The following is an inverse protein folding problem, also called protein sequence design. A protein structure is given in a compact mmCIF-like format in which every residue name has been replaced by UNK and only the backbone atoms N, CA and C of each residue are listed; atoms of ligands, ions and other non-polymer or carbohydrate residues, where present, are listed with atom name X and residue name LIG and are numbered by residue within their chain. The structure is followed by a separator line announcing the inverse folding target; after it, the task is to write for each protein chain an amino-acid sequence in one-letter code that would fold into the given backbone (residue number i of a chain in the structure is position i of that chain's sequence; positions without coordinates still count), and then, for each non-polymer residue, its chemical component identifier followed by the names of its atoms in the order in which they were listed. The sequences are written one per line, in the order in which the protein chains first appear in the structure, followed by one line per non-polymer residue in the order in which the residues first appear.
data_IF_703033178376
#
_entry.id   IF_703033178376
#
_cell.length_a   1.000
_cell.length_b   1.000
_cell.length_c   1.000
_cell.angle_alpha   90.00
_cell.angle_beta   90.00
_cell.angle_gamma   90.00
#
_symmetry.space_group_name_H-M   'P 1'
#
loop_
_entity.id
_entity.type
_entity.pdbx_description
1 polymer ?
#
# COMPACT_ATOMS: atom_id res chain seq x y z
N UNK A 1 11.59 49.51 4.96
CA UNK A 1 11.29 49.76 6.50
C UNK A 1 10.67 49.56 7.48
N UNK A 2 10.74 49.53 8.49
CA UNK A 2 9.91 49.51 9.70
C UNK A 2 9.11 50.45 10.78
N UNK A 3 8.04 50.64 10.70
CA UNK A 3 7.53 52.05 11.44
C UNK A 3 7.52 51.77 13.02
N UNK A 4 7.87 52.56 13.79
CA UNK A 4 7.40 52.35 15.42
C UNK A 4 6.39 51.73 15.83
N UNK A 5 5.74 50.49 16.59
CA UNK A 5 4.75 50.20 17.35
C UNK A 5 4.19 51.44 17.88
N UNK A 6 3.00 51.56 18.04
CA UNK A 6 2.72 51.78 18.49
C UNK A 6 2.09 51.04 20.58
N UNK A 7 2.12 52.31 21.43
CA UNK A 7 2.27 51.39 22.65
C UNK A 7 1.11 49.98 22.96
N UNK A 8 -0.66 50.80 21.93
CA UNK A 8 -1.06 50.04 21.94
C UNK A 8 -1.09 48.80 21.51
N UNK A 9 -0.30 48.60 20.28
CA UNK A 9 -0.13 47.29 19.87
C UNK A 9 0.62 46.64 20.38
N UNK A 10 1.78 47.17 21.32
CA UNK A 10 2.57 45.86 22.21
C UNK A 10 2.32 45.52 22.88
N UNK A 11 0.84 46.32 23.51
CA UNK A 11 0.19 45.51 24.73
C UNK A 11 -0.56 44.60 24.24
N UNK A 12 -0.80 44.65 23.14
CA UNK A 12 -2.15 43.41 22.45
C UNK A 12 -1.35 42.33 21.94
N UNK A 13 -0.04 42.46 21.67
CA UNK A 13 0.89 41.76 21.18
C UNK A 13 1.85 40.48 22.02
N UNK A 14 1.87 41.61 23.27
CA UNK A 14 2.68 40.71 24.80
C UNK A 14 1.30 39.95 25.18
N UNK A 15 0.02 40.10 25.27
CA UNK A 15 -1.33 39.28 25.77
C UNK A 15 -1.57 38.48 24.74
N UNK A 16 -1.23 38.37 23.70
CA UNK A 16 -1.28 37.04 22.54
C UNK A 16 0.36 36.59 23.07
N UNK A 17 1.11 36.69 23.08
CA UNK A 17 2.31 35.71 23.29
C UNK A 17 1.83 35.27 24.91
N UNK A 18 1.18 35.80 25.76
CA UNK A 18 0.75 35.16 27.05
C UNK A 18 0.05 34.14 26.63
N UNK A 19 -0.59 34.30 25.36
CA UNK A 19 -2.17 33.04 25.75
C UNK A 19 -1.55 32.41 24.81
N UNK A 20 0.03 32.26 24.15
CA UNK A 20 0.15 31.23 23.16
C UNK A 20 1.34 30.63 24.64
N UNK A 21 1.67 30.85 25.67
CA UNK A 21 2.87 30.45 26.54
C UNK A 21 1.34 29.73 27.04
N UNK A 22 0.43 29.99 27.67
CA UNK A 22 -0.06 29.44 28.61
C UNK A 22 -0.62 28.26 27.87
N UNK A 23 -0.75 28.21 26.38
CA UNK A 23 -1.76 27.08 25.55
C UNK A 23 -0.83 26.19 25.21
N UNK A 24 0.91 26.83 25.59
CA UNK A 24 1.91 25.58 25.38
C UNK A 24 2.10 24.71 26.60
N UNK A 25 2.13 25.53 27.97
CA UNK A 25 1.98 24.72 28.93
C UNK A 25 0.90 23.90 29.01
N UNK A 26 -0.33 24.58 28.88
CA UNK A 26 -1.61 23.63 29.26
C UNK A 26 -1.12 22.26 28.12
N UNK A 27 -0.52 22.10 26.92
CA UNK A 27 -0.52 21.36 26.16
C UNK A 27 0.37 20.45 26.41
N UNK A 28 1.34 20.76 27.49
CA UNK A 28 2.39 19.80 28.09
C UNK A 28 1.88 18.90 28.84
N UNK A 29 1.02 19.60 29.79
CA UNK A 29 -0.03 19.00 30.83
C UNK A 29 -0.75 18.18 30.46
N UNK A 30 -1.29 18.09 29.03
CA UNK A 30 -2.29 17.09 28.47
C UNK A 30 -1.76 16.24 28.15
N UNK A 31 -0.63 16.38 27.80
CA UNK A 31 0.60 15.19 27.09
C UNK A 31 1.14 14.52 28.26
N UNK A 32 1.31 15.24 28.80
CA UNK A 32 1.59 13.76 30.40
C UNK A 32 0.55 13.56 31.39
N UNK A 33 -0.46 14.28 31.04
CA UNK A 33 -2.10 13.42 31.67
C UNK A 33 -2.62 12.17 31.10
N UNK A 34 -2.13 12.34 30.01
CA UNK A 34 -2.39 11.38 28.53
C UNK A 34 -1.06 10.24 28.95
N UNK A 35 0.00 10.22 28.75
CA UNK A 35 0.73 9.46 29.39
C UNK A 35 0.51 8.52 30.40
N UNK A 36 0.27 9.33 31.44
CA UNK A 36 -0.08 8.46 32.48
C UNK A 36 -1.26 7.38 32.68
N UNK A 37 -2.00 7.96 31.83
CA UNK A 37 -3.43 7.57 31.90
C UNK A 37 -3.84 6.26 30.84
N UNK A 38 -2.79 6.78 29.55
CA UNK A 38 -2.43 5.67 28.88
C UNK A 38 -1.40 4.35 29.10
N UNK A 39 -0.81 4.71 29.95
CA UNK A 39 0.57 3.39 30.58
C UNK A 39 -0.56 2.88 32.07
N UNK A 40 -1.57 3.11 32.49
CA UNK A 40 -2.34 2.82 33.43
C UNK A 40 -3.65 1.65 32.51
N UNK A 41 -3.91 2.01 31.94
CA UNK A 41 -5.54 1.34 30.96
C UNK A 41 -4.40 0.24 29.92
N UNK A 42 -3.71 0.87 28.90
CA UNK A 42 -3.06 0.35 27.81
C UNK A 42 -1.62 -0.02 27.57
N UNK A 43 -0.81 -0.68 28.86
CA UNK A 43 0.58 -0.63 28.93
C UNK A 43 1.20 -1.11 28.00
N UNK A 44 0.69 -2.26 27.01
CA UNK A 44 1.44 -3.07 25.88
C UNK A 44 1.06 -2.59 24.84
N UNK A 45 0.05 -2.06 24.68
CA UNK A 45 -0.13 -1.15 23.12
C UNK A 45 0.86 0.49 23.40
N UNK A 46 0.71 0.61 24.59
CA UNK A 46 1.60 2.08 24.51
C UNK A 46 3.52 1.62 24.38
N UNK A 47 4.01 0.80 24.49
CA UNK A 47 4.87 -0.28 24.57
C UNK A 47 5.50 0.15 23.14
N UNK A 48 3.81 -0.71 22.41
CA UNK A 48 3.91 -1.30 20.68
C UNK A 48 3.92 0.14 19.72
N UNK A 49 3.71 1.49 20.34
CA UNK A 49 2.86 2.38 19.18
C UNK A 49 3.22 3.40 19.71
N UNK A 50 3.59 3.96 21.23
CA UNK A 50 3.47 5.12 21.59
C UNK A 50 2.21 5.58 22.43
N UNK A 51 1.97 6.35 23.11
CA UNK A 51 1.08 7.00 24.08
C UNK A 51 -0.06 7.59 23.26
N UNK A 52 0.75 8.23 21.91
CA UNK A 52 -0.44 9.34 21.14
C UNK A 52 -0.71 8.44 20.00
N UNK A 53 -0.49 7.73 19.91
CA UNK A 53 -0.90 6.73 18.51
C UNK A 53 -1.92 6.07 19.16
N UNK A 54 -1.62 5.61 20.70
CA UNK A 54 -2.16 4.43 20.86
C UNK A 54 -3.67 4.93 21.40
N UNK A 55 -3.63 6.37 21.90
CA UNK A 55 -4.87 7.41 21.88
C UNK A 55 -5.57 7.68 20.96
N UNK A 56 -5.19 7.93 19.70
CA UNK A 56 -6.00 7.89 18.30
C UNK A 56 -6.57 6.44 18.17
N UNK A 57 -5.96 5.05 18.23
CA UNK A 57 -6.65 4.53 17.60
C UNK A 57 -8.19 3.89 18.66
N UNK A 58 -7.93 4.19 20.17
CA UNK A 58 -8.92 4.01 21.38
C UNK A 58 -9.79 4.88 20.90
N UNK A 59 -9.43 6.22 20.67
CA UNK A 59 -10.72 7.36 19.99
C UNK A 59 -11.19 7.01 19.16
N UNK A 60 -10.87 6.39 18.39
CA UNK A 60 -11.49 6.06 16.81
C UNK A 60 -12.44 4.97 16.64
N UNK A 61 -12.02 3.81 17.84
CA UNK A 61 -12.53 2.63 18.19
C UNK A 61 -13.52 2.80 19.05
N UNK A 62 -13.57 3.89 20.04
CA UNK A 62 -14.60 4.69 20.80
C UNK A 62 -14.41 3.92 22.03
N UNK A 63 -13.94 3.11 22.43
CA UNK A 63 -13.24 2.01 23.79
C UNK A 63 -12.33 1.16 23.55
N UNK A 64 -11.80 0.78 24.67
CA UNK A 64 -10.21 -0.10 24.49
C UNK A 64 -11.21 -1.74 23.87
N UNK A 65 -12.30 -2.05 24.76
CA UNK A 65 -12.92 -2.87 24.78
C UNK A 65 -12.98 -3.37 23.23
N UNK A 66 -14.02 -2.13 22.57
CA UNK A 66 -14.37 -2.29 21.38
C UNK A 66 -13.16 -2.03 20.15
N UNK A 67 -12.01 -1.53 20.25
CA UNK A 67 -10.77 -2.16 20.37
C UNK A 67 -10.46 -3.04 20.04
N UNK A 68 -10.45 -3.96 21.14
CA UNK A 68 -10.17 -5.55 21.56
C UNK A 68 -11.20 -6.63 20.44
N UNK A 69 -12.24 -6.28 20.42
CA UNK A 69 -12.98 -6.48 19.59
C UNK A 69 -13.08 -6.60 17.83
N UNK A 70 -12.35 -5.61 17.35
CA UNK A 70 -12.02 -5.32 16.16
C UNK A 70 -10.94 -6.48 15.80
N UNK A 71 -11.14 -7.06 14.69
CA UNK A 71 -9.92 -7.65 13.81
C UNK A 71 -8.74 -7.24 13.63
N UNK A 72 -7.43 -7.74 12.93
CA UNK A 72 -6.61 -6.92 12.47
C UNK A 72 -6.27 -6.74 11.26
N UNK A 73 -7.45 -7.00 10.19
CA UNK A 73 -7.32 -6.62 8.99
C UNK A 73 -8.41 -4.99 9.10
N UNK A 74 -8.91 -4.95 10.21
CA UNK A 74 -9.62 -3.13 10.43
C UNK A 74 -8.86 -2.72 11.00
N UNK A 75 -8.09 -3.04 12.28
CA UNK A 75 -7.00 -2.34 12.93
C UNK A 75 -5.80 -1.62 11.76
N UNK A 76 -5.87 -2.05 10.62
CA UNK A 76 -4.78 -1.77 9.90
C UNK A 76 -4.96 -0.53 8.91
N UNK A 77 -6.54 -0.53 8.91
CA UNK A 77 -7.02 0.40 8.06
C UNK A 77 -7.90 1.17 8.77
N UNK A 78 -7.95 1.62 9.92
CA UNK A 78 -8.65 2.33 10.74
C UNK A 78 -8.12 3.60 10.88
N UNK A 79 -9.63 4.17 10.69
CA UNK A 79 -9.15 6.01 9.65
C UNK A 79 -8.77 6.18 8.54
N UNK A 80 -8.31 5.08 7.87
CA UNK A 80 -8.89 4.86 6.46
C UNK A 80 -10.07 4.46 6.05
N UNK A 81 -10.83 4.30 6.63
CA UNK A 81 -12.29 3.76 6.30
C UNK A 81 -12.82 4.17 4.46
N UNK A 82 -13.32 5.21 5.11
CA UNK A 82 -13.71 5.98 4.11
C UNK A 82 -13.30 6.15 2.69
N UNK A 83 -12.17 6.12 2.54
CA UNK A 83 -10.85 5.73 1.65
C UNK A 83 -10.75 4.50 1.04
N UNK A 84 -10.96 3.82 1.65
CA UNK A 84 -11.13 2.41 1.95
C UNK A 84 -12.49 1.78 0.82
N UNK A 85 -13.52 2.56 1.63
CA UNK A 85 -14.83 1.85 0.58
C UNK A 85 -15.28 2.68 -0.14
N UNK A 86 -14.53 3.97 -0.68
CA UNK A 86 -14.41 4.78 -1.90
C UNK A 86 -13.93 3.96 -3.09
N UNK A 87 -12.52 3.60 -2.64
CA UNK A 87 -11.58 2.51 -3.13
C UNK A 87 -12.56 1.47 -3.97
N UNK A 88 -12.99 0.58 -3.13
CA UNK A 88 -13.45 -0.88 -3.72
C UNK A 88 -14.93 -0.50 -4.52
N UNK A 89 -15.49 0.70 -4.10
CA UNK A 89 -16.82 1.46 -4.78
C UNK A 89 -16.34 2.05 -6.31
N UNK A 90 -15.15 2.29 -6.37
CA UNK A 90 -14.75 2.67 -7.53
C UNK A 90 -13.47 1.91 -8.38
N UNK A 91 -13.36 0.44 -8.04
CA UNK A 91 -12.07 -0.27 -8.19
C UNK A 91 -10.66 0.10 -8.55
N UNK A 92 -10.33 1.29 -7.72
CA UNK A 92 -9.21 1.96 -7.56
C UNK A 92 -8.39 1.46 -5.79
N UNK A 93 -7.12 1.32 -6.52
CA UNK A 93 -6.03 1.21 -5.16
C UNK A 93 -6.78 1.69 -4.01
N UNK A 94 -6.97 0.40 -3.08
CA UNK A 94 -6.80 0.68 -1.79
C UNK A 94 -5.88 0.96 -0.78
N UNK A 95 -6.12 2.18 0.67
CA UNK A 95 -5.40 2.11 0.76
C UNK A 95 -4.36 1.24 1.98
N UNK A 96 -3.52 0.80 2.45
CA UNK A 96 -2.64 0.22 2.80
C UNK A 96 -2.38 0.36 3.92
N UNK A 97 -3.08 1.34 5.02
CA UNK A 97 -2.64 2.16 6.43
C UNK A 97 -3.48 3.26 6.47
N UNK A 98 -3.95 2.66 7.67
CA UNK A 98 -5.03 3.77 8.53
C UNK A 98 -4.25 4.47 9.63
N UNK A 99 -4.41 4.71 10.49
CA UNK A 99 -3.62 5.60 11.64
C UNK A 99 -2.52 5.05 12.49
N UNK A 100 -2.43 3.63 12.33
CA UNK A 100 -0.94 2.94 12.72
C UNK A 100 0.79 3.38 11.47
N UNK A 101 -0.14 4.19 10.25
CA UNK A 101 1.20 4.91 9.71
C UNK A 101 2.27 5.97 10.50
N UNK A 102 1.65 6.19 11.24
CA UNK A 102 2.74 7.08 12.17
C UNK A 102 3.05 6.22 12.97
N UNK A 103 3.27 5.15 13.23
CA UNK A 103 3.67 4.16 14.28
C UNK A 103 5.36 4.57 13.73
N UNK A 104 6.33 4.62 14.62
CA UNK A 104 7.75 4.61 14.95
C UNK A 104 8.40 3.47 13.86
N UNK A 105 7.69 2.29 14.03
CA UNK A 105 8.31 0.72 13.43
C UNK A 105 8.05 0.40 11.65
N UNK A 106 6.88 1.88 11.39
CA UNK A 106 6.17 1.74 9.89
C UNK A 106 6.89 2.95 9.17
N UNK A 107 7.38 4.07 10.06
CA UNK A 107 8.11 5.18 9.80
C UNK A 107 9.10 5.57 9.38
N UNK A 108 9.99 4.56 9.92
CA UNK A 108 11.54 3.47 10.00
C UNK A 108 11.62 2.38 8.56
N UNK A 109 10.76 1.96 8.23
CA UNK A 109 10.73 1.01 7.30
C UNK A 109 10.66 1.33 6.18
N UNK A 110 11.36 1.02 4.93
CA UNK A 110 11.43 1.27 3.52
C UNK A 110 10.18 1.69 3.04
N UNK A 111 9.64 2.19 2.19
CA UNK A 111 8.22 2.67 1.38
C UNK A 111 7.56 1.17 0.81
N UNK A 112 8.69 0.31 0.18
CA UNK A 112 8.33 -1.24 -0.41
C UNK A 112 7.56 -2.41 1.24
N UNK A 113 8.36 -1.76 1.89
CA UNK A 113 8.00 -2.92 3.21
C UNK A 113 7.01 -2.25 4.32
N UNK A 114 6.69 -0.84 4.00
CA UNK A 114 5.60 -0.17 4.94
C UNK A 114 4.27 -0.94 4.76
N UNK A 115 3.85 -1.67 4.09
CA UNK A 115 2.16 -2.29 3.36
C UNK A 115 2.58 -3.63 4.44
N UNK A 116 3.65 -4.36 4.16
CA UNK A 116 3.89 -5.31 4.87
C UNK A 116 3.90 -5.68 6.48
N UNK A 117 4.99 -4.59 7.37
CA UNK A 117 5.38 -3.93 8.42
C UNK A 117 3.51 -3.57 8.92
N UNK A 118 2.92 -2.88 8.09
CA UNK A 118 2.01 -2.21 8.58
C UNK A 118 0.51 -3.89 8.93
N UNK A 119 0.60 -4.65 8.00
CA UNK A 119 -0.37 -5.57 8.24
C UNK A 119 0.13 -6.74 9.88
N UNK A 120 1.79 -6.66 9.53
CA UNK A 120 2.42 -7.26 11.18
C UNK A 120 2.24 -6.48 12.19
N UNK A 121 1.99 -5.46 12.31
CA UNK A 121 1.85 -4.87 13.29
C UNK A 121 0.43 -4.39 13.83
N UNK A 122 -0.48 -4.33 12.75
CA UNK A 122 -1.83 -4.83 13.27
C UNK A 122 -2.61 -6.15 13.76
N UNK A 123 -1.30 -6.93 13.63
CA UNK A 123 -1.74 -8.24 14.16
C UNK A 123 -1.40 -7.90 15.64
N UNK A 124 -0.42 -7.62 15.74
CA UNK A 124 0.35 -7.56 17.04
C UNK A 124 -0.55 -6.47 17.76
N UNK A 125 -0.79 -6.02 17.45
CA UNK A 125 -1.42 -4.47 18.31
C UNK A 125 -2.92 -5.24 18.47
N UNK A 126 -3.50 -5.93 18.12
CA UNK A 126 -4.94 -6.66 18.11
C UNK A 126 -4.93 -7.84 19.32
N UNK A 127 -3.84 -8.44 18.96
CA UNK A 127 -3.32 -9.20 20.31
C UNK A 127 -2.82 -8.45 21.40
N UNK A 128 -1.58 -7.42 21.51
CA UNK A 128 -1.87 -6.60 22.30
C UNK A 128 -3.13 -6.02 23.21
N UNK A 129 -3.83 -4.95 22.30
CA UNK A 129 -4.94 -4.89 23.07
C UNK A 129 -5.90 -5.90 23.79
N UNK A 130 -5.97 -7.16 23.28
CA UNK A 130 -7.34 -7.91 23.34
C UNK A 130 -6.38 -8.33 25.44
N UNK A 131 -4.85 -8.24 25.40
CA UNK A 131 -4.39 -8.42 26.56
C UNK A 131 -5.00 -7.49 27.72
N UNK A 132 -4.67 -5.94 26.90
CA UNK A 132 -4.69 -4.81 27.82
C UNK A 132 -6.33 -4.92 27.95
N UNK A 133 -7.33 -5.35 27.25
CA UNK A 133 -8.37 -5.15 27.53
C UNK A 133 -9.74 -6.35 28.34
N UNK A 134 -8.80 -7.54 28.31
CA UNK A 134 -9.43 -8.64 28.80
C UNK A 134 -8.63 -9.60 29.88
N UNK A 135 -7.26 -9.27 29.84
CA UNK A 135 -6.17 -10.46 30.77
C UNK A 135 -6.34 -9.45 32.44
N UNK A 136 -6.10 -10.44 33.13
CA UNK A 136 -5.95 -9.68 34.13
C UNK A 136 -4.01 -8.88 34.34
N UNK A 137 -4.39 -7.93 35.27
CA UNK A 137 -3.09 -7.28 35.89
C UNK A 137 -1.68 -7.78 35.55
N UNK A 138 -1.52 -8.92 36.32
CA UNK A 138 -0.84 -10.05 36.27
C UNK A 138 0.45 -9.52 34.95
N UNK A 139 0.15 -9.74 33.69
CA UNK A 139 1.03 -10.36 32.54
C UNK A 139 1.92 -8.87 32.57
N UNK A 140 1.37 -7.84 33.09
CA UNK A 140 2.03 -6.72 32.70
C UNK A 140 2.61 -6.02 31.43
N UNK A 141 3.80 -5.85 30.87
CA UNK A 141 3.87 -4.82 29.63
C UNK A 141 4.84 -6.62 28.95
N UNK A 142 5.07 -6.98 29.29
CA UNK A 142 6.09 -8.37 28.25
C UNK A 142 5.51 -8.77 27.10
N UNK A 143 4.27 -8.68 26.98
CA UNK A 143 3.88 -8.60 25.37
C UNK A 143 3.82 -8.08 24.75
N UNK A 144 3.69 -6.68 24.73
CA UNK A 144 3.67 -5.20 24.39
C UNK A 144 5.71 -5.17 23.75
N UNK A 145 6.83 -5.89 25.01
CA UNK A 145 7.57 -5.77 24.47
C UNK A 145 8.28 -7.02 23.64
N UNK A 146 7.81 -7.84 23.96
CA UNK A 146 7.92 -9.36 23.40
C UNK A 146 7.28 -9.45 21.16
N UNK A 147 5.85 -8.77 21.58
CA UNK A 147 5.66 -8.09 20.12
C UNK A 147 6.67 -7.07 19.41
N UNK A 148 7.01 -5.77 20.12
CA UNK A 148 7.96 -4.71 19.46
C UNK A 148 9.41 -5.75 19.22
N UNK A 149 10.42 -6.24 19.72
CA UNK A 149 11.81 -7.24 19.23
C UNK A 149 11.27 -7.92 18.24
N UNK A 150 9.78 -8.73 18.34
CA UNK A 150 9.34 -9.50 17.11
C UNK A 150 9.63 -9.07 15.62
N UNK A 151 9.03 -7.50 16.08
CA UNK A 151 8.40 -6.73 15.33
C UNK A 151 9.68 -6.07 14.50
N UNK A 152 11.29 -5.56 15.07
CA UNK A 152 12.18 -5.12 14.84
C UNK A 152 12.73 -6.06 14.19
N UNK A 153 13.20 -7.67 14.72
CA UNK A 153 13.74 -8.28 13.88
C UNK A 153 13.38 -8.75 12.62
N UNK A 154 11.92 -8.96 12.54
CA UNK A 154 11.32 -8.98 11.12
C UNK A 154 11.36 -7.81 9.87
N UNK A 155 11.84 -6.30 10.39
CA UNK A 155 12.19 -5.02 9.96
C UNK A 155 13.52 -5.85 9.45
N UNK A 156 14.20 -5.97 10.51
CA UNK A 156 15.50 -6.26 9.76
C UNK A 156 16.00 -7.55 8.42
N UNK A 157 15.02 -8.24 8.86
CA UNK A 157 15.46 -9.44 8.61
C UNK A 157 14.70 -9.48 6.49
N UNK A 158 13.67 -8.34 6.55
CA UNK A 158 13.07 -7.82 5.50
C UNK A 158 13.81 -6.42 4.64
N UNK A 159 14.92 -5.90 5.29
CA UNK A 159 15.41 -4.79 5.16
C UNK A 159 16.98 -5.30 4.58
N UNK A 160 17.22 -6.98 4.73
CA UNK A 160 18.56 -6.99 4.44
C UNK A 160 18.10 -7.46 2.78
N UNK A 161 18.76 -6.78 1.80
CA UNK A 161 18.22 -7.51 0.61
C UNK A 161 18.42 -8.76 0.77
N UNK A 162 17.55 -9.87 0.01
CA UNK A 162 17.75 -11.21 -0.06
C UNK A 162 19.04 -11.50 -0.57
N UNK A 163 19.97 -11.58 -0.03
CA UNK A 163 20.93 -12.98 -0.12
C UNK A 163 19.96 -13.77 -0.62
N UNK A 164 19.84 -13.69 -1.66
CA UNK A 164 19.82 -15.02 -2.66
C UNK A 164 21.04 -16.03 -2.31
N UNK A 165 20.79 -17.09 -1.69
CA UNK A 165 21.98 -17.67 -1.47
C UNK A 165 22.20 -17.77 -2.68
N UNK A 166 23.30 -17.57 -3.68
CA UNK A 166 23.66 -17.65 -4.94
C UNK A 166 23.44 -18.74 -4.96
N UNK A 167 22.52 -19.84 -5.63
CA UNK A 167 22.13 -21.13 -5.34
C UNK A 167 23.89 -21.75 -5.10
N UNK A 168 24.41 -22.71 -4.58
CA UNK A 168 25.72 -23.18 -4.62
C UNK A 168 25.29 -24.25 -5.31
N UNK A 169 25.45 -23.89 -6.81
CA UNK A 169 24.74 -24.78 -7.77
C UNK A 169 26.22 -25.95 -7.29
N UNK A 170 25.46 -27.15 -6.92
CA UNK A 170 26.68 -28.41 -6.64
C UNK A 170 27.50 -28.85 -7.88
N UNK A 171 28.36 -28.09 -7.18
CA UNK A 171 29.65 -28.44 -8.21
C UNK A 171 29.59 -30.02 -8.01
N UNK A 172 29.32 -30.43 -9.15
CA UNK A 172 28.97 -32.25 -8.79
C UNK A 172 30.56 -32.65 -8.95
N UNK A 173 31.01 -32.43 -7.82
CA UNK A 173 32.41 -33.59 -7.38
C UNK A 173 32.63 -34.87 -8.73
N UNK A 174 32.88 -34.56 -9.42
CA UNK A 174 32.79 -35.29 -10.58
C UNK A 174 33.69 -36.95 -9.94
N UNK A 175 32.71 -37.57 -10.22
CA UNK A 175 33.00 -39.26 -9.38
C UNK A 175 34.49 -39.45 -9.97
N UNK A 176 35.75 -39.63 -9.05
CA UNK A 176 36.75 -40.20 -9.21
C UNK A 176 36.87 -41.19 -10.45
N UNK A 177 37.72 -40.11 -11.79
CA UNK A 177 37.71 -40.57 -12.70
C UNK A 177 38.47 -42.30 -12.53
N UNK A 178 37.71 -43.43 -12.90
CA UNK A 178 38.92 -44.81 -13.19
C UNK A 178 38.65 -44.33 -14.94
N UNK A 179 40.00 -44.44 -15.09
CA UNK A 179 40.66 -45.12 -16.64
C UNK A 179 40.10 -46.23 -17.04
N UNK A 180 38.58 -46.33 -17.21
CA UNK A 180 38.89 -47.96 -18.92
C UNK A 180 39.42 -47.36 -20.31
N UNK A 181 40.36 -48.09 -20.49
CA UNK A 181 41.31 -48.50 -21.69
C UNK A 181 40.29 -49.19 -22.61
N UNK A 182 38.96 -48.49 -22.82
CA UNK A 182 38.14 -48.51 -23.90
C UNK A 182 39.05 -47.95 -25.14
N UNK A 183 39.32 -48.29 -25.95
CA UNK A 183 39.99 -48.08 -27.20
C UNK A 183 38.51 -47.46 -28.05
N UNK A 184 38.50 -46.40 -27.94
CA UNK A 184 37.27 -45.44 -28.85
C UNK A 184 37.39 -45.65 -30.12
N UNK A 185 37.03 -46.01 -30.83
CA UNK A 185 36.88 -46.05 -32.44
C UNK A 185 36.20 -44.67 -32.35
N UNK A 186 36.86 -44.01 -33.21
CA UNK A 186 36.19 -42.23 -34.10
C UNK A 186 35.19 -42.61 -35.04
N UNK A 187 33.99 -42.36 -34.38
CA UNK A 187 32.49 -42.45 -34.82
C UNK A 187 32.29 -41.56 -36.02
N UNK A 188 33.46 -41.50 -37.34
CA UNK A 188 33.49 -40.50 -38.26
C UNK A 188 31.87 -39.96 -39.05
N UNK A 189 31.02 -41.02 -38.27
CA UNK A 189 29.28 -40.11 -39.14
C UNK A 189 28.54 -38.75 -38.25
N UNK A 190 29.18 -38.81 -36.74
CA UNK A 190 29.43 -37.43 -35.77
C UNK A 190 29.83 -36.42 -36.27
N UNK A 191 30.59 -36.37 -37.40
CA UNK A 191 31.17 -35.06 -37.94
C UNK A 191 30.96 -34.90 -38.99
N UNK A 192 30.44 -35.83 -39.76
CA UNK A 192 29.62 -35.36 -41.19
C UNK A 192 28.45 -34.34 -41.00
N UNK A 193 29.08 -32.80 -42.10
CA UNK A 193 27.78 -31.69 -41.70
C UNK A 193 26.89 -32.00 -42.70
N UNK A 194 26.75 -33.13 -43.52
CA UNK A 194 25.73 -33.60 -44.96
C UNK A 194 24.47 -34.24 -44.40
N UNK A 195 23.46 -33.14 -44.20
CA UNK A 195 22.18 -33.99 -43.94
C UNK A 195 21.55 -34.91 -45.32
N UNK A 196 21.73 -36.20 -45.35
CA UNK A 196 21.00 -36.91 -46.47
C UNK A 196 19.54 -36.94 -46.22
N UNK A 197 19.06 -36.19 -47.02
CA UNK A 197 17.10 -36.17 -47.14
C UNK A 197 17.44 -37.86 -47.78
N UNK A 198 16.22 -38.39 -47.14
CA UNK A 198 15.61 -39.42 -47.59
C UNK A 198 14.84 -38.91 -48.92
N UNK A 199 14.82 -38.71 -49.78
CA UNK A 199 13.84 -38.96 -51.35
C UNK A 199 12.72 -39.73 -51.13
N UNK A 200 11.79 -39.79 -50.80
CA UNK A 200 10.50 -40.37 -50.82
C UNK A 200 9.53 -40.49 -52.46
N UNK A 201 10.37 -41.77 -53.24
CA UNK A 201 9.73 -41.91 -54.34
C UNK A 201 8.09 -42.01 -54.29
N UNK A 202 7.64 -41.25 -55.33
CA UNK A 202 6.10 -41.65 -55.94
C UNK A 202 6.27 -42.62 -56.81
N UNK A 203 5.44 -43.81 -56.65
CA UNK A 203 4.85 -44.32 -57.62
C UNK A 203 3.04 -44.33 -57.75
N UNK A 204 2.64 -44.03 -58.89
CA UNK A 204 1.58 -43.76 -59.23
C UNK A 204 0.58 -44.54 -60.02
N UNK A 205 -0.97 -43.99 -59.92
CA UNK A 205 -2.17 -44.50 -60.46
C UNK A 205 -3.06 -46.09 -60.30
N UNK A 206 -4.06 -45.95 -60.08
CA UNK A 206 -5.68 -45.08 -60.33
C UNK A 206 -6.45 -45.85 -59.37
N UNK A 207 -7.73 -45.20 -58.66
CA UNK A 207 -8.49 -44.47 -59.92
C UNK A 207 -9.85 -43.76 -58.43
N UNK A 208 -10.61 -42.77 -59.24
CA UNK A 208 -11.16 -41.51 -58.36
C UNK A 208 -12.35 -42.32 -58.13
N UNK A 209 -13.03 -41.36 -57.15
CA UNK A 209 -14.05 -40.22 -57.41
C UNK A 209 -14.51 -39.01 -56.39
N UNK A 210 -13.86 -37.53 -56.31
CA UNK A 210 -14.56 -36.49 -56.00
C UNK A 210 -14.93 -36.44 -54.74
N UNK A 211 -13.83 -34.80 -54.39
CA UNK A 211 -14.57 -33.34 -54.23
C UNK A 211 -15.21 -32.40 -52.89
N UNK A 212 -14.43 -31.67 -52.19
CA UNK A 212 -14.71 -30.40 -52.21
C UNK A 212 -13.76 -29.79 -51.05
N UNK A 213 -13.23 -28.94 -51.59
CA UNK A 213 -13.15 -27.47 -51.15
C UNK A 213 -12.54 -26.60 -49.99
N UNK A 214 -11.39 -25.86 -50.13
CA UNK A 214 -10.30 -25.49 -49.44
C UNK A 214 -10.70 -24.57 -48.04
N UNK A 215 -9.82 -24.17 -47.22
CA UNK A 215 -9.04 -22.63 -46.82
C UNK A 215 -8.48 -22.68 -45.92
N UNK A 216 -6.65 -22.63 -46.33
CA UNK A 216 -5.56 -21.49 -45.82
C UNK A 216 -5.64 -21.03 -44.82
N UNK A 217 -4.36 -20.72 -44.22
CA UNK A 217 -3.69 -21.50 -43.36
C UNK A 217 -2.78 -20.46 -42.26
N UNK A 218 -1.83 -21.16 -41.36
CA UNK A 218 -0.58 -20.32 -41.07
C UNK A 218 0.01 -19.80 -41.83
N UNK A 219 1.12 -18.69 -41.82
CA UNK A 219 1.68 -18.12 -40.17
C UNK A 219 3.12 -17.77 -40.83
N UNK A 220 4.33 -16.77 -39.42
CA UNK A 220 5.11 -16.52 -39.26
C UNK A 220 6.10 -15.03 -39.77
N UNK A 221 6.70 -14.62 -39.58
CA UNK A 221 7.32 -13.75 -38.71
C UNK A 221 9.25 -14.13 -39.67
N UNK A 222 10.14 -13.34 -39.89
CA UNK A 222 10.98 -11.96 -39.74
C UNK A 222 11.92 -11.74 -40.42
N UNK A 223 12.24 -10.46 -41.11
CA UNK A 223 13.43 -10.03 -41.54
C UNK A 223 13.69 -8.26 -41.34
N UNK A 224 14.78 -7.88 -40.87
CA UNK A 224 15.08 -6.79 -40.27
C UNK A 224 15.61 -5.36 -41.59
N UNK A 225 15.42 -4.14 -40.56
CA UNK A 225 16.40 -3.27 -41.19
C UNK A 225 15.68 -2.05 -42.31
N UNK A 226 15.85 -0.71 -42.45
CA UNK A 226 16.19 0.60 -41.71
C UNK A 226 15.74 1.29 -41.40
N UNK A 227 16.40 2.86 -40.37
CA UNK A 227 16.22 4.04 -41.11
C UNK A 227 15.19 5.12 -40.25
N UNK A 228 15.11 6.40 -40.02
CA UNK A 228 16.03 7.30 -39.44
C UNK A 228 14.73 8.67 -38.74
N UNK A 229 14.74 8.97 -38.23
CA UNK A 229 15.26 10.31 -37.38
C UNK A 229 14.29 11.24 -37.38
N UNK A 230 13.86 12.44 -36.79
CA UNK A 230 13.52 13.72 -36.89
C UNK A 230 12.18 13.74 -36.07
N UNK A 231 11.80 14.67 -35.32
CA UNK A 231 12.00 15.59 -34.21
C UNK A 231 11.00 16.61 -34.03
N UNK A 232 10.66 17.82 -33.31
CA UNK A 232 10.35 19.12 -32.64
C UNK A 232 8.82 18.22 -32.51
N UNK A 233 8.33 18.88 -31.35
CA UNK A 233 8.22 19.92 -30.58
C UNK A 233 6.94 20.80 -31.24
N UNK A 234 6.07 21.62 -31.10
CA UNK A 234 5.69 22.45 -29.91
C UNK A 234 4.31 22.36 -29.29
N UNK A 235 3.99 22.87 -28.05
CA UNK A 235 2.86 23.83 -27.56
C UNK A 235 1.55 23.87 -27.49
N UNK A 236 0.85 23.76 -26.82
CA UNK A 236 -0.67 24.84 -25.85
C UNK A 236 -1.54 24.23 -27.30
N UNK A 237 -2.46 24.41 -26.56
CA UNK A 237 -3.81 25.17 -26.44
C UNK A 237 -4.76 25.13 -25.39
N UNK A 238 -5.34 25.62 -24.56
CA UNK A 238 -6.70 26.04 -24.05
C UNK A 238 -7.72 26.28 -25.44
N UNK A 239 -8.88 26.36 -25.53
CA UNK A 239 -9.51 27.41 -25.18
C UNK A 239 -11.28 27.06 -24.37
N UNK A 240 -11.30 27.75 -23.38
CA UNK A 240 -12.45 28.79 -23.38
C UNK A 240 -14.11 28.49 -23.74
N UNK A 241 -14.37 28.57 -22.54
CA UNK A 241 -16.13 28.46 -22.31
C UNK A 241 -17.18 29.37 -23.75
N UNK A 242 -18.45 28.70 -23.58
CA UNK A 242 -19.64 29.74 -23.91
C UNK A 242 -20.98 29.16 -23.41
N UNK A 243 -21.30 31.10 -23.01
CA UNK A 243 -22.61 30.93 -21.95
C UNK A 243 -23.40 31.47 -23.02
N UNK A 244 -24.86 30.65 -23.10
CA UNK A 244 -25.80 31.82 -23.46
C UNK A 244 -26.86 31.03 -22.61
N UNK A 245 -27.96 31.74 -21.89
CA UNK A 245 -28.86 32.83 -21.61
C UNK A 245 -30.37 31.81 -21.76
N UNK A 246 -31.45 31.74 -21.00
CA UNK A 246 -33.06 32.61 -20.71
C UNK A 246 -33.37 32.54 -22.00
N UNK A 247 -34.92 31.90 -21.99
CA UNK A 247 -35.52 32.53 -21.39
C UNK A 247 -37.38 32.03 -21.32
N UNK A 248 -37.81 32.82 -20.00
CA UNK A 248 -39.61 32.82 -19.64
C UNK A 248 -40.64 31.05 -19.47
N UNK A 249 -40.80 31.87 -18.08
CA UNK A 249 -42.23 32.40 -17.80
C UNK A 249 -42.99 31.67 -17.07
N UNK A 250 -43.09 32.03 -15.36
CA UNK A 250 -44.28 32.53 -14.73
C UNK A 250 -45.34 31.52 -14.57
N UNK A 251 -46.04 31.06 -12.92
CA UNK A 251 -46.80 31.63 -11.97
C UNK A 251 -46.91 31.68 -10.35
N UNK A 252 -46.52 33.18 -10.60
CA UNK A 252 -47.25 33.71 -9.51
C UNK A 252 -47.72 33.56 -8.14
N UNK A 253 -46.97 33.56 -7.25
CA UNK A 253 -47.17 34.09 -5.89
C UNK A 253 -48.35 35.16 -5.93
N UNK A 254 -49.45 35.27 -5.10
CA UNK A 254 -49.97 36.41 -4.42
C UNK A 254 -51.31 35.99 -3.78
N UNK A 255 -51.27 36.06 -1.92
CA UNK A 255 -52.25 36.78 -1.28
C UNK A 255 -53.00 35.85 -0.17
N UNK A 256 -53.26 36.18 0.81
CA UNK A 256 -53.73 36.27 2.06
C UNK A 256 -54.97 35.02 2.58
N UNK A 257 -54.74 34.78 3.95
CA UNK A 257 -55.39 35.09 4.77
C UNK A 257 -54.82 34.42 6.28
N UNK A 258 -55.53 35.85 6.99
CA UNK A 258 -55.20 35.84 8.53
C UNK A 258 -56.32 35.12 9.14
N UNK A 259 -56.00 34.72 10.08
CA UNK A 259 -56.73 34.84 11.36
C UNK A 259 -57.35 33.45 12.33
N UNK A 260 -57.33 33.21 13.18
CA UNK A 260 -57.67 32.25 14.41
C UNK A 260 -56.73 31.06 14.39
N UNK A 261 -55.94 31.01 15.90
CA UNK A 261 -56.81 31.04 17.41
C UNK A 261 -56.52 30.92 17.89
N UNK A 262 -56.90 31.81 19.01
CA UNK A 262 -56.11 32.18 20.73
C UNK A 262 -57.12 31.11 21.51
N UNK A 263 -56.32 31.30 22.62
CA UNK A 263 -57.42 31.08 24.06
C UNK A 263 -56.78 29.03 24.44
N UNK A 264 -56.14 28.90 25.46
CA UNK A 264 -55.81 28.63 26.41
C UNK A 264 -54.97 28.37 27.29
#
# INVERSE_FOLDING_TARGET
MGTELSQLDVVLISQLCDQVIEMYEYRSQLSEYLKNRMNALAPNLTVLLGELIGARLVARAGSLVNLAKYPASTVQVLGAEKALFRAIKTKRDTPKYGIIYHAQLIAQAGTKLKGKMARKLATKISLSTRVDALSDESVGNSVGLEARAYLERQLKHEEQPSNKRVGQKNIKKDANYKFKSEVMEYDQSADTTIKTAKRKKFDDEEDTPAKKVKTEPTGSSKKKVKQEASDEEEEEAQPVKKEKTEDKKKKKVVVKQESSEDSD
#
